data_IF_785408331267
#
_entry.id   IF_785408331267
#
_cell.length_a   1.000
_cell.length_b   1.000
_cell.length_c   1.000
_cell.angle_alpha   90.00
_cell.angle_beta   90.00
_cell.angle_gamma   90.00
#
_symmetry.space_group_name_H-M   'P 1'
#
loop_
_entity.id
_entity.type
_entity.pdbx_description
1 polymer ?
#
# COMPACT_ATOMS: atom_id res chain seq x y z
N UNK A 1 -9.84 -45.46 8.64
CA UNK A 1 -8.83 -45.99 10.24
C UNK A 1 -8.27 -44.97 10.31
N UNK A 2 -8.86 -44.44 11.68
CA UNK A 2 -8.05 -43.25 12.45
C UNK A 2 -7.68 -42.30 12.37
N UNK A 3 -7.96 -40.49 12.17
CA UNK A 3 -8.01 -40.32 13.53
C UNK A 3 -6.47 -40.11 14.11
N UNK A 4 -5.68 -38.60 14.08
CA UNK A 4 -5.03 -38.27 15.52
C UNK A 4 -5.43 -36.87 15.25
N UNK A 5 -5.72 -37.00 16.65
CA UNK A 5 -6.37 -35.59 17.48
C UNK A 5 -5.07 -35.07 17.93
N UNK A 6 -5.40 -33.95 18.30
CA UNK A 6 -4.82 -32.92 19.37
C UNK A 6 -3.90 -33.32 20.51
N UNK A 7 -3.38 -32.91 20.44
CA UNK A 7 -1.94 -32.49 22.33
C UNK A 7 -0.97 -32.20 21.85
N UNK A 8 -1.02 -30.42 21.95
CA UNK A 8 0.25 -29.82 22.91
C UNK A 8 -0.32 -28.59 23.88
N UNK A 9 -0.48 -29.45 25.00
CA UNK A 9 -1.17 -28.30 25.94
C UNK A 9 -0.01 -28.24 26.87
N UNK A 10 -0.31 -27.15 27.57
CA UNK A 10 1.06 -27.05 28.76
C UNK A 10 2.43 -26.91 28.91
N UNK A 11 3.16 -25.71 28.98
CA UNK A 11 2.58 -25.16 30.52
C UNK A 11 3.82 -23.96 30.80
N UNK A 12 3.32 -22.77 30.80
CA UNK A 12 2.97 -22.16 32.12
C UNK A 12 4.39 -21.08 32.98
N UNK A 13 3.75 -19.82 33.70
CA UNK A 13 4.21 -18.97 34.14
C UNK A 13 4.74 -17.54 33.36
N UNK A 14 3.93 -16.96 33.72
CA UNK A 14 2.76 -16.08 34.81
C UNK A 14 3.84 -15.87 35.91
N UNK A 15 4.17 -14.69 35.74
CA UNK A 15 5.79 -13.94 36.62
C UNK A 15 4.94 -12.78 36.86
N UNK A 16 5.09 -11.71 37.99
CA UNK A 16 4.15 -11.80 39.48
C UNK A 16 3.63 -10.10 39.68
N UNK A 17 2.73 -10.45 39.72
CA UNK A 17 2.34 -9.14 40.37
C UNK A 17 3.44 -8.69 41.66
N UNK A 18 3.90 -8.01 42.03
CA UNK A 18 3.80 -7.20 42.87
C UNK A 18 2.98 -6.58 43.70
N UNK A 19 2.16 -6.63 44.74
CA UNK A 19 1.51 -5.80 45.65
C UNK A 19 2.11 -4.35 46.16
N UNK A 20 1.79 -3.43 45.64
CA UNK A 20 2.27 -2.03 47.02
C UNK A 20 1.09 -1.63 46.99
N UNK A 21 0.48 -2.44 47.92
CA UNK A 21 -0.48 -1.94 49.31
C UNK A 21 -1.06 -0.92 49.05
N UNK A 22 -2.64 -0.92 48.94
CA UNK A 22 -3.79 0.18 49.26
C UNK A 22 -3.97 0.28 50.81
N UNK A 23 -3.51 1.21 51.36
CA UNK A 23 -3.35 1.48 52.91
C UNK A 23 -4.75 2.83 53.12
N UNK A 24 -5.84 2.79 53.25
CA UNK A 24 -6.60 4.28 53.80
C UNK A 24 -5.94 4.45 54.85
N UNK A 25 -5.96 6.27 55.12
CA UNK A 25 -6.14 6.84 56.39
C UNK A 25 -5.07 6.89 57.48
N UNK A 26 -4.27 7.77 57.29
CA UNK A 26 -4.45 9.19 58.68
C UNK A 26 -4.01 10.39 58.11
N UNK A 27 -4.13 11.68 58.36
CA UNK A 27 -3.74 12.71 58.32
C UNK A 27 -1.83 12.95 58.83
N UNK A 28 -1.14 13.57 58.00
CA UNK A 28 -0.14 13.87 58.46
C UNK A 28 1.04 14.75 57.16
N UNK A 29 0.59 15.91 57.61
CA UNK A 29 1.29 17.15 57.06
C UNK A 29 3.06 17.16 56.80
N UNK A 30 3.26 17.13 55.31
CA UNK A 30 4.74 17.37 54.95
C UNK A 30 5.32 17.44 53.76
N UNK A 31 5.60 18.70 52.94
CA UNK A 31 5.37 18.94 51.95
C UNK A 31 6.80 18.57 51.33
N UNK A 32 7.23 17.85 50.21
CA UNK A 32 7.93 17.63 49.20
C UNK A 32 7.38 17.47 47.93
N UNK A 33 7.86 19.12 46.63
CA UNK A 33 7.43 19.26 45.94
C UNK A 33 8.48 17.90 45.11
N UNK A 34 7.73 17.06 44.47
CA UNK A 34 7.81 15.75 43.32
C UNK A 34 7.19 16.59 41.86
N UNK A 35 8.62 16.95 41.48
CA UNK A 35 8.10 17.18 39.58
C UNK A 35 7.10 16.59 39.26
N UNK A 36 6.00 16.74 39.30
CA UNK A 36 4.64 16.08 37.76
C UNK A 36 5.66 15.77 36.94
N UNK A 37 6.14 14.51 36.91
CA UNK A 37 6.50 14.11 35.35
C UNK A 37 4.83 13.82 34.59
N UNK A 38 5.15 14.83 34.11
CA UNK A 38 3.56 14.61 33.47
C UNK A 38 3.74 14.32 31.97
N UNK A 39 3.25 12.72 32.36
CA UNK A 39 3.20 11.65 30.91
C UNK A 39 2.73 12.58 30.25
N UNK A 40 3.37 12.99 29.11
CA UNK A 40 2.57 13.58 27.60
C UNK A 40 2.60 12.16 26.96
N UNK A 41 1.42 11.63 26.74
CA UNK A 41 0.31 10.93 26.51
C UNK A 41 0.55 11.52 24.65
N UNK A 42 1.83 11.84 23.75
CA UNK A 42 1.53 11.81 22.87
C UNK A 42 0.32 10.87 22.23
N UNK A 43 -0.47 11.31 21.86
CA UNK A 43 -1.42 10.41 20.75
C UNK A 43 -0.34 9.83 19.46
N UNK A 44 -0.42 8.57 19.74
CA UNK A 44 0.32 7.83 18.63
C UNK A 44 -0.46 7.99 17.32
N UNK A 45 0.49 8.53 16.39
CA UNK A 45 -0.33 8.71 14.94
C UNK A 45 0.11 7.24 13.92
N UNK A 46 -1.21 6.70 14.13
CA UNK A 46 -0.95 5.09 13.51
C UNK A 46 -0.83 5.33 11.95
N UNK A 47 0.11 4.39 11.37
CA UNK A 47 -0.45 4.21 10.02
C UNK A 47 -1.64 4.00 9.22
N UNK A 48 -1.56 4.38 8.42
CA UNK A 48 -3.14 2.99 7.28
C UNK A 48 -2.60 2.99 6.53
N UNK A 49 -2.96 1.50 6.25
CA UNK A 49 -3.20 0.99 4.98
C UNK A 49 -4.27 0.20 4.71
N UNK A 50 -4.14 0.67 3.13
CA UNK A 50 -5.39 -0.26 2.20
C UNK A 50 -5.10 -0.64 1.43
N UNK A 51 -5.24 -2.15 0.84
CA UNK A 51 -5.09 -2.72 -0.65
C UNK A 51 -6.30 -3.10 -1.35
N UNK A 52 -5.69 -2.64 -2.68
CA UNK A 52 -7.16 -3.09 -3.63
C UNK A 52 -6.97 -3.40 -4.97
N UNK A 53 -7.74 -4.53 -5.28
CA UNK A 53 -7.63 -5.26 -6.78
C UNK A 53 -8.66 -4.37 -7.33
N UNK A 54 -8.08 -3.74 -8.94
CA UNK A 54 -8.86 -3.30 -10.08
C UNK A 54 -8.24 -3.91 -11.11
N UNK A 55 -9.57 -4.29 -11.65
CA UNK A 55 -9.03 -4.60 -12.98
C UNK A 55 -9.00 -3.60 -13.89
N UNK A 56 -7.83 -4.18 -14.87
CA UNK A 56 -7.47 -2.94 -16.29
C UNK A 56 -8.04 -3.96 -17.57
N UNK A 57 -8.72 -2.45 -17.99
CA UNK A 57 -9.10 -2.99 -19.66
C UNK A 57 -9.22 -1.66 -20.16
N UNK A 58 -8.70 -1.81 -21.56
CA UNK A 58 -8.37 -0.10 -22.43
C UNK A 58 -7.68 -0.53 -23.09
N UNK A 59 -7.32 0.12 -24.02
CA UNK A 59 -6.18 0.94 -25.22
C UNK A 59 -4.79 1.63 -24.44
N UNK A 60 -4.25 1.02 -24.69
CA UNK A 60 -2.59 1.69 -23.57
C UNK A 60 -1.88 1.96 -24.94
N UNK A 61 -0.50 3.53 -24.87
CA UNK A 61 0.61 3.39 -25.77
C UNK A 61 1.46 2.16 -25.61
N UNK A 62 2.06 1.54 -26.62
CA UNK A 62 3.01 0.45 -26.19
C UNK A 62 4.11 1.46 -27.14
N UNK A 63 5.08 0.76 -27.27
CA UNK A 63 6.27 1.47 -27.84
C UNK A 63 6.04 1.44 -28.99
N UNK A 64 5.82 0.61 -30.08
CA UNK A 64 5.96 0.63 -31.94
C UNK A 64 4.18 0.12 -31.86
N UNK A 65 3.35 0.54 -31.17
CA UNK A 65 1.66 0.46 -31.62
C UNK A 65 0.87 0.53 -30.01
N UNK A 66 0.26 0.34 -30.58
CA UNK A 66 -1.27 0.76 -28.86
C UNK A 66 -1.57 -0.64 -28.74
N UNK A 67 -1.44 -1.02 -27.74
CA UNK A 67 -1.91 -2.47 -27.41
C UNK A 67 -3.18 -2.24 -26.56
N UNK A 68 -4.24 -3.14 -26.80
CA UNK A 68 -5.40 -3.41 -25.85
C UNK A 68 -5.06 -4.38 -24.51
N UNK A 69 -4.96 -3.71 -23.77
CA UNK A 69 -4.43 -3.99 -22.18
C UNK A 69 -5.71 -4.84 -21.38
N UNK A 70 -5.45 -5.87 -20.96
CA UNK A 70 -6.46 -6.77 -19.74
C UNK A 70 -5.81 -7.08 -19.09
N UNK A 71 -5.61 -7.30 -17.68
CA UNK A 71 -5.64 -7.99 -16.22
C UNK A 71 -6.19 -7.57 -15.23
N UNK A 72 -5.41 -7.71 -14.48
CA UNK A 72 -5.88 -6.74 -12.64
C UNK A 72 -4.21 -5.75 -12.65
N UNK A 73 -4.84 -5.24 -11.70
CA UNK A 73 -3.53 -4.23 -10.92
C UNK A 73 -3.89 -4.22 -8.77
N UNK A 74 -2.57 -4.93 -8.37
CA UNK A 74 -3.16 -4.80 -6.78
C UNK A 74 -2.22 -3.09 -6.04
N UNK A 75 -3.01 -2.20 -5.70
CA UNK A 75 -2.09 -1.34 -5.21
C UNK A 75 -2.45 -0.75 -3.69
N UNK A 76 -1.29 -1.26 -3.31
CA UNK A 76 -1.29 -1.21 -1.57
C UNK A 76 -0.78 -0.17 -1.00
N UNK A 77 -1.74 0.90 -0.17
CA UNK A 77 -1.13 2.36 0.15
C UNK A 77 -1.10 2.27 1.83
N UNK A 78 0.09 2.68 2.03
CA UNK A 78 0.29 3.09 3.54
C UNK A 78 0.98 4.31 3.52
N UNK A 79 -0.28 5.05 4.48
CA UNK A 79 0.16 6.33 5.12
C UNK A 79 0.97 6.52 6.66
N UNK A 80 1.59 7.18 6.36
CA UNK A 80 2.27 7.46 7.87
C UNK A 80 1.74 9.18 7.95
N UNK A 81 0.42 9.55 8.90
CA UNK A 81 0.33 10.66 9.18
C UNK A 81 1.61 11.84 10.26
N UNK A 82 1.63 12.98 9.65
CA UNK A 82 2.20 13.59 10.75
C UNK A 82 1.11 14.25 12.11
N UNK A 83 1.95 14.49 13.11
CA UNK A 83 1.21 15.16 14.36
C UNK A 83 0.59 16.69 14.03
N UNK A 84 1.29 17.28 12.90
CA UNK A 84 0.36 18.45 12.20
C UNK A 84 -0.45 18.33 11.20
N UNK A 85 -0.88 17.41 11.02
CA UNK A 85 -1.89 16.95 9.59
C UNK A 85 -0.67 16.60 8.16
N UNK A 86 -1.31 16.22 7.30
CA UNK A 86 -0.64 15.72 6.45
C UNK A 86 0.37 14.60 6.34
N UNK A 87 1.34 14.61 5.49
CA UNK A 87 2.71 13.54 6.09
C UNK A 87 3.18 12.69 4.82
N UNK A 88 3.56 11.19 4.75
CA UNK A 88 4.08 10.53 3.86
C UNK A 88 3.11 9.19 3.34
N UNK A 89 2.64 8.92 2.30
CA UNK A 89 2.09 7.70 1.64
C UNK A 89 2.68 7.15 0.46
N UNK A 90 2.84 5.53 0.91
CA UNK A 90 3.79 5.03 0.30
C UNK A 90 2.66 4.23 -0.55
N UNK A 91 2.75 4.31 -2.00
CA UNK A 91 2.16 3.53 -3.27
C UNK A 91 2.79 2.32 -3.90
N UNK A 92 2.48 1.08 -3.40
CA UNK A 92 2.84 -0.48 -4.21
C UNK A 92 1.90 -0.88 -5.24
N UNK A 93 1.82 -0.71 -6.36
CA UNK A 93 1.37 -1.25 -7.56
C UNK A 93 2.00 -2.58 -8.26
N UNK A 94 1.42 -3.58 -8.28
CA UNK A 94 1.72 -4.85 -8.92
C UNK A 94 0.78 -5.48 -10.28
N UNK A 95 0.94 -5.66 -10.94
CA UNK A 95 0.54 -6.05 -11.93
C UNK A 95 0.05 -7.72 -11.92
N UNK A 96 -0.99 -7.91 -11.92
CA UNK A 96 -1.12 -9.40 -11.97
C UNK A 96 -1.90 -10.22 -12.84
N UNK A 97 -1.61 -11.15 -14.40
CA UNK A 97 -2.36 -11.89 -15.08
C UNK A 97 -2.67 -10.60 -16.18
N UNK A 98 -1.85 -9.96 -16.45
CA UNK A 98 -1.67 -8.54 -16.99
C UNK A 98 -1.22 -8.92 -18.50
N UNK A 99 -1.93 -8.95 -19.16
CA UNK A 99 -1.59 -9.00 -21.34
C UNK A 99 -2.04 -8.16 -21.73
N UNK A 100 -1.60 -8.18 -22.89
CA UNK A 100 -2.44 -7.45 -24.02
C UNK A 100 -2.07 -7.95 -25.37
N UNK A 101 -2.69 -7.16 -26.18
CA UNK A 101 -2.94 -7.73 -28.25
C UNK A 101 -2.96 -6.19 -28.73
N UNK A 102 -1.91 -6.01 -29.78
CA UNK A 102 -1.12 -5.29 -30.72
C UNK A 102 -2.69 -4.99 -31.47
N UNK A 103 -3.03 -3.43 -31.53
CA UNK A 103 -4.04 -3.18 -32.18
C UNK A 103 -3.91 -3.40 -33.58
N UNK A 104 -2.98 -3.46 -33.72
CA UNK A 104 -2.33 -2.99 -35.44
C UNK A 104 -2.08 -4.71 -35.90
N UNK A 105 -0.90 -4.71 -35.47
CA UNK A 105 0.04 -6.25 -35.28
C UNK A 105 -1.16 -7.71 -35.00
N UNK A 106 -1.81 -7.40 -34.24
CA UNK A 106 -2.49 -8.48 -33.19
C UNK A 106 -1.54 -9.25 -32.48
N UNK A 107 0.21 -9.36 -32.11
CA UNK A 107 0.79 -9.22 -31.80
C UNK A 107 0.74 -9.49 -29.77
N UNK A 108 1.17 -10.39 -28.98
CA UNK A 108 1.01 -10.69 -27.43
C UNK A 108 1.87 -10.26 -26.79
N UNK A 109 1.50 -9.57 -25.64
CA UNK A 109 2.93 -8.79 -24.96
C UNK A 109 1.74 -9.21 -23.19
N UNK A 110 3.07 -9.41 -22.65
CA UNK A 110 3.20 -9.43 -21.66
C UNK A 110 3.23 -8.19 -20.36
N UNK A 111 2.57 -7.60 -19.54
CA UNK A 111 2.98 -7.02 -18.75
C UNK A 111 3.66 -7.45 -17.44
N UNK A 112 4.83 -7.21 -16.77
CA UNK A 112 5.07 -7.81 -15.78
C UNK A 112 5.69 -6.67 -15.05
N UNK A 113 5.72 -6.65 -13.46
CA UNK A 113 6.39 -5.91 -12.37
C UNK A 113 5.40 -5.43 -11.42
N UNK A 114 6.86 -4.63 -10.83
CA UNK A 114 5.88 -3.62 -9.60
C UNK A 114 6.45 -2.69 -9.25
N UNK A 115 5.76 -1.40 -8.79
CA UNK A 115 6.23 -0.35 -8.87
C UNK A 115 6.13 0.01 -7.61
N UNK A 116 6.78 0.89 -6.58
CA UNK A 116 6.97 1.52 -5.19
C UNK A 116 7.29 3.23 -5.36
N UNK A 117 6.14 4.07 -5.17
CA UNK A 117 6.28 5.02 -4.93
C UNK A 117 6.26 5.94 -3.63
N UNK A 118 6.91 6.81 -3.01
CA UNK A 118 6.88 7.86 -1.60
C UNK A 118 6.48 8.95 -1.80
N UNK A 119 4.97 9.72 -1.56
CA UNK A 119 4.96 11.33 -1.90
C UNK A 119 4.34 11.46 -0.56
N UNK A 120 4.87 12.45 -0.21
CA UNK A 120 4.31 13.48 0.79
C UNK A 120 2.64 14.02 0.31
N UNK A 121 2.00 14.62 1.15
CA UNK A 121 0.21 14.76 1.03
C UNK A 121 0.03 16.38 2.51
N UNK A 122 -0.73 16.83 1.32
CA UNK A 122 -0.67 17.87 2.45
C UNK A 122 -1.69 17.92 3.83
N UNK A 123 -1.47 19.47 4.88
CA UNK A 123 -2.54 18.92 5.61
C UNK A 123 -4.12 19.58 5.39
N UNK A 124 -3.88 19.73 4.30
CA UNK A 124 -5.86 20.24 4.26
C UNK A 124 -6.30 19.05 3.97
N UNK A 125 -7.83 19.38 4.11
CA UNK A 125 -9.15 18.35 4.41
C UNK A 125 -8.63 17.11 3.48
N UNK A 126 -8.47 17.03 2.19
CA UNK A 126 -8.23 15.85 1.45
C UNK A 126 -7.39 16.50 0.18
N UNK A 127 -6.54 15.24 -0.36
CA UNK A 127 -5.01 15.44 -0.78
C UNK A 127 -5.44 14.68 -1.62
N UNK A 128 -5.29 14.87 -3.44
CA UNK A 128 -5.30 13.82 -4.56
C UNK A 128 -3.95 13.30 -4.83
N UNK A 129 -3.78 12.21 -4.91
CA UNK A 129 -1.97 11.86 -4.78
C UNK A 129 -2.19 10.96 -6.62
N UNK A 130 -1.14 11.51 -7.78
CA UNK A 130 -1.59 10.93 -8.73
C UNK A 130 -0.35 10.03 -9.03
N UNK A 131 -0.28 9.04 -8.99
CA UNK A 131 0.93 8.26 -9.29
C UNK A 131 1.35 7.59 -10.98
N UNK A 132 2.21 7.07 -11.61
CA UNK A 132 2.24 6.54 -12.89
C UNK A 132 3.16 5.38 -13.23
N UNK A 133 2.90 4.19 -12.37
CA UNK A 133 3.74 3.21 -12.25
C UNK A 133 4.53 2.75 -13.27
N UNK A 134 5.62 2.51 -13.27
CA UNK A 134 6.60 1.50 -14.43
C UNK A 134 6.44 0.55 -14.20
N UNK A 135 6.61 -0.73 -15.10
CA UNK A 135 6.15 -2.13 -15.37
C UNK A 135 7.00 -1.98 -16.74
N UNK A 136 7.65 -3.60 -16.94
CA UNK A 136 8.13 -3.81 -18.21
C UNK A 136 6.99 -4.45 -19.28
N UNK A 137 7.35 -4.31 -20.14
CA UNK A 137 6.02 -4.99 -21.30
C UNK A 137 7.16 -6.30 -22.09
N UNK A 138 6.87 -6.74 -22.36
CA UNK A 138 7.52 -8.13 -22.95
C UNK A 138 6.66 -8.46 -24.06
N UNK A 139 7.17 -8.64 -25.04
CA UNK A 139 6.68 -8.82 -26.29
C UNK A 139 7.10 -10.52 -26.55
N UNK A 140 5.59 -11.49 -26.73
CA UNK A 140 5.69 -12.36 -26.51
C UNK A 140 5.99 -12.85 -28.03
N UNK A 141 6.94 -13.62 -28.34
CA UNK A 141 7.18 -14.09 -29.73
C UNK A 141 6.82 -15.41 -29.94
N UNK A 142 6.46 -15.61 -31.72
CA UNK A 142 6.00 -16.40 -31.85
C UNK A 142 7.12 -16.59 -33.10
N UNK A 143 8.00 -17.83 -33.14
CA UNK A 143 8.87 -18.20 -33.41
C UNK A 143 8.77 -17.98 -34.85
N UNK A 144 9.77 -17.48 -36.09
CA UNK A 144 11.46 -17.35 -35.72
C UNK A 144 11.74 -16.29 -35.39
N UNK A 145 11.08 -15.43 -34.39
CA UNK A 145 11.35 -13.93 -34.34
C UNK A 145 12.44 -13.58 -33.65
N UNK A 146 13.28 -12.93 -33.49
CA UNK A 146 14.15 -12.07 -32.26
C UNK A 146 13.41 -11.53 -31.14
N UNK A 147 14.12 -12.21 -30.22
CA UNK A 147 13.82 -12.00 -29.07
C UNK A 147 13.93 -10.36 -28.55
N UNK A 148 12.91 -9.77 -28.47
CA UNK A 148 13.09 -8.30 -28.41
C UNK A 148 13.30 -7.71 -26.61
N UNK A 149 14.17 -7.13 -25.84
CA UNK A 149 14.03 -7.12 -25.03
C UNK A 149 13.23 -6.51 -24.23
N UNK A 150 12.75 -6.74 -23.31
CA UNK A 150 12.05 -6.05 -22.03
C UNK A 150 11.73 -4.23 -22.72
N UNK A 151 10.71 -3.78 -22.37
CA UNK A 151 11.10 -2.29 -22.16
C UNK A 151 9.71 -1.68 -20.98
N UNK A 152 10.55 -0.51 -20.86
CA UNK A 152 9.64 0.00 -19.56
C UNK A 152 8.54 0.54 -20.23
N UNK A 153 7.47 0.32 -19.79
CA UNK A 153 6.20 1.41 -19.85
C UNK A 153 5.28 1.77 -18.41
N UNK A 154 4.42 3.39 -19.04
CA UNK A 154 3.49 3.52 -18.04
C UNK A 154 1.81 3.27 -18.17
N UNK A 155 1.29 2.13 -18.27
CA UNK A 155 0.11 2.15 -19.28
C UNK A 155 -0.92 1.99 -17.85
N UNK A 156 -0.60 2.75 -16.74
CA UNK A 156 -1.83 2.63 -15.83
C UNK A 156 -1.27 4.28 -15.08
N UNK A 157 -2.60 5.27 -14.76
CA UNK A 157 -2.76 5.92 -13.63
C UNK A 157 -3.01 5.66 -12.64
N UNK A 158 -2.67 5.49 -11.52
CA UNK A 158 -3.42 5.70 -10.05
C UNK A 158 -3.39 6.70 -9.38
N UNK A 159 -4.69 6.75 -8.95
CA UNK A 159 -5.07 7.98 -7.77
C UNK A 159 -5.62 7.80 -6.58
N UNK A 160 -5.00 8.44 -5.80
CA UNK A 160 -5.30 7.86 -4.59
C UNK A 160 -5.75 9.66 -3.28
N UNK A 161 -7.04 9.54 -3.04
CA UNK A 161 -7.31 10.10 -2.37
C UNK A 161 -7.57 10.15 -0.62
N UNK A 162 -6.47 10.96 -0.24
CA UNK A 162 -6.12 11.18 1.65
C UNK A 162 -6.49 11.91 2.44
N UNK A 163 -7.40 11.95 3.25
CA UNK A 163 -7.77 13.20 4.42
C UNK A 163 -5.96 13.80 4.96
N UNK A 164 -5.98 14.71 5.43
CA UNK A 164 -5.50 15.56 6.37
C UNK A 164 -4.84 14.72 7.46
N UNK A 165 -5.67 13.52 7.91
CA UNK A 165 -5.08 12.68 8.99
C UNK A 165 -4.76 10.73 8.23
N UNK A 166 -4.51 11.24 7.28
CA UNK A 166 -3.85 10.26 6.19
C UNK A 166 -4.87 8.90 6.38
N UNK A 167 -6.07 9.03 6.10
CA UNK A 167 -6.98 8.26 6.06
C UNK A 167 -7.57 7.64 4.44
N UNK A 168 -7.50 6.99 4.11
CA UNK A 168 -7.45 6.71 3.00
C UNK A 168 -8.42 6.37 1.97
N UNK A 169 -9.40 7.58 1.70
CA UNK A 169 -10.64 7.36 1.29
C UNK A 169 -11.34 6.86 -0.15
N UNK A 170 -10.06 6.75 -0.87
CA UNK A 170 -10.53 6.05 -2.78
C UNK A 170 -8.91 5.92 -3.43
N UNK A 171 -9.43 4.59 -3.55
CA UNK A 171 -7.96 4.29 -4.54
C UNK A 171 -8.36 3.58 -5.82
N UNK A 172 -8.04 5.09 -7.15
CA UNK A 172 -8.90 4.35 -8.73
C UNK A 172 -7.69 4.14 -9.54
N UNK A 173 -7.70 3.12 -10.13
CA UNK A 173 -6.36 3.30 -11.56
C UNK A 173 -7.01 2.80 -12.44
N UNK A 174 -6.80 3.44 -13.92
CA UNK A 174 -6.99 3.65 -15.02
C UNK A 174 -6.26 3.30 -15.88
N UNK A 175 -6.04 2.81 -17.13
CA UNK A 175 -5.06 2.77 -17.91
C UNK A 175 -5.27 3.94 -18.58
N UNK A 176 -3.99 4.43 -19.10
CA UNK A 176 -3.49 5.50 -19.62
C UNK A 176 -3.82 5.43 -21.23
N UNK A 177 -4.51 6.65 -21.74
CA UNK A 177 -4.97 6.80 -23.23
C UNK A 177 -3.65 6.79 -23.70
N UNK A 178 -3.59 6.33 -25.06
CA UNK A 178 -2.65 6.71 -26.08
C UNK A 178 -2.74 8.37 -26.07
N UNK A 179 -1.44 9.52 -26.54
CA UNK A 179 -1.45 10.58 -26.62
C UNK A 179 -1.56 10.02 -28.38
N UNK A 180 -2.82 11.06 -29.12
CA UNK A 180 -3.35 11.29 -30.48
C UNK A 180 -1.99 11.75 -30.97
#
# INVERSE_FOLDING_TARGET
MRRNALRRAGNVCLLTAALGLTVPATAGTAAAGQPARSVRTAAAVLPQVRTVSRSLNGLVAGPSENINLTGTIDITVITLPATAGGGTAQIISSLDDATGTGATSGRKYLFVGAHRDNVTFASGATTTIDVTPNFLLIPLAVPPNPVVPPQQIKPVKVSVTVTSAGVIDSIVAVPVAPTT
#
